data_IF_852209647611
#
_entry.id   IF_852209647611
#
_cell.length_a   1.000
_cell.length_b   1.000
_cell.length_c   1.000
_cell.angle_alpha   90.00
_cell.angle_beta   90.00
_cell.angle_gamma   90.00
#
_symmetry.space_group_name_H-M   'P 1'
#
loop_
_entity.id
_entity.type
_entity.pdbx_description
1 polymer ?
#
# COMPACT_ATOMS: atom_id res chain seq x y z
N UNK A 1 -14.55 -34.60 23.31
CA UNK A 1 -13.04 -34.60 22.41
C UNK A 1 -13.08 -35.94 22.51
N UNK A 2 -12.33 -36.37 21.37
CA UNK A 2 -11.67 -37.80 22.14
C UNK A 2 -10.05 -37.74 22.79
N UNK A 3 -10.02 -38.68 23.31
CA UNK A 3 -8.63 -39.01 24.36
C UNK A 3 -7.63 -39.07 23.29
N UNK A 4 -7.85 -39.71 22.48
CA UNK A 4 -6.33 -40.09 21.17
C UNK A 4 -5.98 -38.44 20.42
N UNK A 5 -7.16 -37.63 20.71
CA UNK A 5 -6.91 -36.22 19.79
C UNK A 5 -5.78 -35.30 21.03
N UNK A 6 -6.34 -35.66 21.97
CA UNK A 6 -6.05 -35.07 23.16
C UNK A 6 -4.25 -35.04 23.40
N UNK A 7 -4.55 -36.68 23.51
CA UNK A 7 -2.90 -37.08 23.89
C UNK A 7 -1.88 -36.56 22.41
N UNK A 8 -2.60 -36.50 21.16
CA UNK A 8 -2.17 -35.86 19.99
C UNK A 8 -1.22 -34.58 20.05
N UNK A 9 -2.58 -33.70 20.60
CA UNK A 9 -2.24 -32.42 20.37
C UNK A 9 -1.30 -32.11 21.55
N UNK A 10 -0.68 -32.78 22.73
CA UNK A 10 -0.03 -32.73 23.92
C UNK A 10 1.36 -33.22 23.53
N UNK A 11 1.24 -34.46 22.51
CA UNK A 11 2.70 -34.58 21.95
C UNK A 11 3.40 -33.69 20.91
N UNK A 12 2.28 -32.67 19.88
CA UNK A 12 2.85 -31.86 19.55
C UNK A 12 3.11 -30.53 20.25
N UNK A 13 2.45 -30.16 21.25
CA UNK A 13 2.81 -29.02 21.98
C UNK A 13 4.21 -29.09 22.64
N UNK A 14 4.70 -30.70 23.10
CA UNK A 14 5.85 -30.91 23.57
C UNK A 14 6.77 -30.63 22.47
N UNK A 15 6.67 -31.08 21.20
CA UNK A 15 7.73 -31.18 19.77
C UNK A 15 7.61 -29.58 19.51
N UNK A 16 6.79 -28.77 19.23
CA UNK A 16 7.37 -27.21 19.21
C UNK A 16 7.63 -26.99 20.34
N UNK A 17 7.50 -26.98 21.50
CA UNK A 17 7.85 -26.15 22.38
C UNK A 17 9.30 -26.50 22.61
N UNK A 18 10.31 -27.91 22.18
CA UNK A 18 11.33 -28.02 21.94
C UNK A 18 12.17 -27.64 21.14
N UNK A 19 11.30 -27.01 20.00
CA UNK A 19 12.20 -26.27 18.88
C UNK A 19 11.93 -24.46 18.84
N UNK A 20 11.26 -24.00 19.97
CA UNK A 20 11.07 -22.64 20.31
C UNK A 20 9.52 -22.21 19.48
N UNK A 21 8.96 -23.03 19.04
CA UNK A 21 8.37 -22.84 18.28
C UNK A 21 6.44 -22.93 19.01
N UNK A 22 5.10 -22.41 18.45
CA UNK A 22 3.99 -21.78 19.26
C UNK A 22 3.30 -23.42 18.42
N UNK A 23 2.76 -24.12 19.84
CA UNK A 23 1.64 -24.77 18.92
C UNK A 23 -0.03 -24.39 18.33
N UNK A 24 -0.23 -23.25 19.41
CA UNK A 24 -1.47 -22.15 18.92
C UNK A 24 -1.61 -21.61 17.82
N UNK A 25 -0.18 -20.99 17.63
CA UNK A 25 -0.06 -20.65 16.16
C UNK A 25 -0.08 -21.13 15.19
N UNK A 26 0.13 -22.85 15.26
CA UNK A 26 -0.07 -23.55 13.96
C UNK A 26 -1.47 -23.79 14.11
N UNK A 27 -1.93 -24.36 15.05
CA UNK A 27 -4.02 -24.42 15.13
C UNK A 27 -4.43 -23.67 14.70
N UNK A 28 -4.12 -22.38 14.73
CA UNK A 28 -4.88 -21.10 14.24
C UNK A 28 -4.56 -20.81 12.54
N UNK A 29 -3.20 -21.07 12.39
CA UNK A 29 -3.16 -21.06 10.68
C UNK A 29 -3.83 -22.26 10.29
N UNK A 30 -4.30 -23.45 10.80
CA UNK A 30 -4.81 -24.56 10.26
C UNK A 30 -6.43 -24.46 10.12
N UNK A 31 -6.79 -23.46 11.01
CA UNK A 31 -8.81 -22.74 11.01
C UNK A 31 -8.23 -21.98 10.19
N UNK A 32 -7.52 -21.50 9.87
CA UNK A 32 -7.53 -19.57 8.87
C UNK A 32 -7.09 -20.43 7.31
N UNK A 33 -6.41 -21.56 7.04
CA UNK A 33 -6.30 -22.21 6.32
C UNK A 33 -7.45 -22.62 5.02
N UNK A 34 -7.49 -21.77 4.04
CA UNK A 34 -8.51 -22.07 3.00
C UNK A 34 -8.21 -23.14 1.38
N UNK A 35 -7.27 -23.86 2.15
CA UNK A 35 -6.38 -24.86 0.76
C UNK A 35 -6.11 -23.31 -0.14
N UNK A 36 -6.24 -22.79 -0.44
CA UNK A 36 -5.61 -22.33 -1.61
C UNK A 36 -4.73 -22.05 -2.02
N UNK A 37 -4.18 -21.84 -3.79
CA UNK A 37 -2.96 -22.17 -3.91
C UNK A 37 -2.27 -20.81 -4.01
N UNK A 38 -0.95 -20.37 -3.79
CA UNK A 38 -0.34 -18.88 -4.32
C UNK A 38 -0.82 -18.61 -5.22
N UNK A 39 -1.63 -19.37 -6.26
CA UNK A 39 -2.14 -18.15 -7.74
C UNK A 39 -3.18 -17.83 -7.17
N UNK A 40 -3.82 -18.24 -6.65
CA UNK A 40 -5.38 -17.98 -6.37
C UNK A 40 -5.34 -17.03 -5.05
N UNK A 41 -4.31 -17.37 -3.90
CA UNK A 41 -4.25 -16.63 -3.05
C UNK A 41 -4.08 -14.91 -3.34
N UNK A 42 -3.39 -14.89 -3.88
CA UNK A 42 -2.88 -13.76 -4.76
C UNK A 42 -3.42 -12.94 -5.89
N UNK A 43 -5.03 -13.70 -6.15
CA UNK A 43 -5.54 -13.34 -7.31
C UNK A 43 -4.40 -13.37 -8.64
N UNK A 44 -3.15 -14.09 -8.71
CA UNK A 44 -2.73 -13.93 -10.02
C UNK A 44 -3.05 -13.63 -11.43
N UNK A 45 -4.37 -14.53 -11.61
CA UNK A 45 -4.85 -14.25 -13.09
C UNK A 45 -5.48 -13.44 -13.29
N UNK A 46 -6.25 -12.46 -12.59
CA UNK A 46 -6.38 -10.96 -12.69
C UNK A 46 -5.24 -10.36 -12.52
N UNK A 47 -4.53 -10.53 -11.75
CA UNK A 47 -3.48 -9.01 -11.53
C UNK A 47 -2.50 -9.35 -13.30
N UNK A 48 -2.32 -10.38 -14.03
CA UNK A 48 -1.69 -10.69 -15.00
C UNK A 48 -2.34 -10.29 -16.16
N UNK A 49 -3.43 -9.65 -15.97
CA UNK A 49 -4.51 -9.16 -17.13
C UNK A 49 -4.60 -7.80 -17.09
N UNK A 50 -4.40 -7.17 -16.38
CA UNK A 50 -4.21 -5.50 -16.08
C UNK A 50 -3.66 -5.19 -17.15
N UNK A 51 -2.85 -5.49 -17.50
CA UNK A 51 -1.70 -4.20 -18.15
C UNK A 51 -2.12 -4.94 -19.87
N UNK A 52 -2.97 -3.27 -19.96
CA UNK A 52 -3.69 -3.42 -21.50
C UNK A 52 -2.87 -1.62 -22.02
N UNK A 53 -1.88 -2.08 -22.92
CA UNK A 53 -1.38 -1.24 -23.63
C UNK A 53 -2.08 -0.97 -24.94
N UNK A 54 -1.97 0.68 -24.76
CA UNK A 54 -3.32 1.51 -26.10
C UNK A 54 -2.08 1.15 -27.81
N UNK A 55 -0.70 1.40 -27.21
CA UNK A 55 -0.03 1.19 -28.66
C UNK A 55 0.33 -0.16 -28.78
N UNK A 56 0.97 -0.69 -30.21
CA UNK A 56 2.15 -1.80 -30.25
C UNK A 56 3.28 -1.75 -29.71
N UNK A 57 3.38 -0.63 -29.13
CA UNK A 57 5.21 -0.66 -29.12
C UNK A 57 5.21 -1.31 -27.77
N UNK A 58 6.47 -1.95 -27.66
CA UNK A 58 6.49 -3.18 -26.25
C UNK A 58 6.57 -2.78 -25.17
N UNK A 59 7.14 -1.33 -24.98
CA UNK A 59 8.02 -0.88 -23.82
C UNK A 59 6.74 0.07 -23.27
N UNK A 60 5.22 0.24 -23.99
CA UNK A 60 4.21 0.72 -22.87
C UNK A 60 4.33 -0.38 -22.06
N UNK A 61 4.15 -1.35 -22.18
CA UNK A 61 3.95 -2.67 -21.67
C UNK A 61 5.00 -2.78 -19.82
N UNK A 62 6.25 -2.70 -20.27
CA UNK A 62 7.06 -1.94 -19.38
C UNK A 62 6.58 -0.87 -18.59
N UNK A 63 5.66 0.35 -19.11
CA UNK A 63 5.44 1.57 -18.21
C UNK A 63 4.77 1.27 -17.78
N UNK A 64 3.86 0.72 -18.24
CA UNK A 64 2.10 0.16 -16.76
C UNK A 64 2.71 -0.47 -15.75
N UNK A 65 3.06 -1.64 -16.12
CA UNK A 65 3.73 -2.70 -15.25
C UNK A 65 4.50 -2.16 -14.04
N UNK A 66 5.65 -0.97 -14.24
CA UNK A 66 6.64 -0.08 -13.89
C UNK A 66 5.29 0.67 -12.64
N UNK A 67 4.74 1.06 -13.50
CA UNK A 67 3.33 1.80 -12.68
C UNK A 67 2.48 1.35 -11.81
N UNK A 68 2.30 0.13 -11.75
CA UNK A 68 1.28 -0.63 -11.18
C UNK A 68 1.75 -1.00 -10.01
N UNK A 69 3.24 -1.39 -10.20
CA UNK A 69 4.92 -1.70 -9.29
C UNK A 69 4.44 -0.77 -8.00
N UNK A 70 4.52 0.39 -8.44
CA UNK A 70 4.77 1.77 -8.24
C UNK A 70 3.30 1.99 -7.02
N UNK A 71 2.12 2.01 -7.51
CA UNK A 71 1.11 2.09 -6.89
C UNK A 71 0.99 0.78 -5.76
N UNK A 72 1.53 -0.05 -5.52
CA UNK A 72 1.70 -1.23 -5.04
C UNK A 72 2.50 -1.28 -3.72
N UNK A 73 3.40 -0.39 -4.21
CA UNK A 73 4.15 0.30 -2.76
C UNK A 73 3.66 0.74 -2.40
N UNK A 74 2.78 2.20 -2.97
CA UNK A 74 2.35 3.16 -2.18
C UNK A 74 1.32 2.27 -1.36
N UNK A 75 0.32 1.75 -1.98
CA UNK A 75 -0.47 0.54 -1.19
C UNK A 75 0.45 -0.05 0.46
N UNK A 76 1.12 -0.45 0.40
CA UNK A 76 2.20 -1.16 1.50
C UNK A 76 2.54 0.18 3.05
N UNK A 77 3.00 1.34 2.01
CA UNK A 77 3.12 2.62 2.74
C UNK A 77 1.75 3.25 3.42
N UNK A 78 0.68 3.45 2.76
CA UNK A 78 -0.29 3.62 3.39
C UNK A 78 -1.41 2.52 4.62
N UNK A 79 -0.93 1.37 4.39
CA UNK A 79 -0.88 0.12 5.41
C UNK A 79 -0.16 0.58 6.28
N UNK A 80 1.36 0.55 6.24
CA UNK A 80 1.79 0.83 7.68
C UNK A 80 1.52 2.53 8.41
N UNK A 81 0.90 3.21 7.26
CA UNK A 81 0.81 4.61 8.19
C UNK A 81 -0.59 4.46 8.81
N UNK A 82 -1.82 3.43 8.09
CA UNK A 82 -2.53 3.47 9.17
C UNK A 82 -2.60 2.91 10.20
N UNK A 83 -1.61 1.61 10.29
CA UNK A 83 -1.40 1.19 11.52
C UNK A 83 -0.66 1.97 12.73
N UNK A 84 0.06 2.92 12.27
CA UNK A 84 0.78 3.92 12.97
C UNK A 84 -0.41 4.72 13.23
N UNK A 85 -1.35 5.21 13.01
CA UNK A 85 -2.81 5.83 12.89
C UNK A 85 -3.67 5.40 14.24
N UNK A 86 -3.78 4.41 13.82
CA UNK A 86 -4.41 3.33 14.58
C UNK A 86 -4.11 2.54 16.08
N UNK A 87 -3.41 2.54 16.06
CA UNK A 87 -2.48 2.23 17.35
C UNK A 87 -2.43 3.81 18.60
N UNK A 88 -2.95 5.05 18.00
CA UNK A 88 -3.00 5.96 18.90
C UNK A 88 -4.52 6.40 19.26
N UNK A 89 -5.44 5.70 18.27
CA UNK A 89 -6.92 5.91 18.70
C UNK A 89 -7.08 4.76 19.49
N UNK A 90 -8.27 5.30 20.07
CA UNK A 90 -9.35 4.73 21.06
C UNK A 90 -10.41 4.76 20.17
N UNK A 91 -11.22 3.43 20.24
CA UNK A 91 -12.58 2.78 20.22
C UNK A 91 -13.18 1.74 21.28
N UNK A 92 -14.30 2.36 21.64
CA UNK A 92 -14.55 2.02 22.90
C UNK A 92 -14.76 0.63 22.19
N UNK A 93 -15.85 -0.21 22.88
CA UNK A 93 -16.33 -1.71 22.85
C UNK A 93 -17.91 -1.67 21.90
N UNK A 94 -18.50 -0.37 22.81
CA UNK A 94 -19.57 0.28 22.37
C UNK A 94 -19.61 0.70 20.49
N UNK A 95 -18.38 0.75 20.06
CA UNK A 95 -18.14 1.55 18.88
C UNK A 95 -17.90 2.98 19.47
N UNK A 96 -17.74 3.73 19.93
CA UNK A 96 -17.68 5.34 20.71
C UNK A 96 -16.28 5.29 20.20
N UNK A 97 -15.96 6.35 18.96
CA UNK A 97 -14.57 6.47 18.50
C UNK A 97 -14.10 7.84 19.56
N UNK A 98 -13.10 7.71 20.61
CA UNK A 98 -13.00 8.98 21.30
C UNK A 98 -11.36 9.61 20.94
N UNK A 99 -11.06 9.50 19.23
CA UNK A 99 -10.02 10.01 18.49
C UNK A 99 -8.88 9.63 19.58
N UNK A 100 -7.53 10.05 18.94
CA UNK A 100 -6.08 10.26 19.36
C UNK A 100 -5.82 9.84 20.53
N UNK A 101 -6.01 9.67 21.77
CA UNK A 101 -6.04 10.31 23.13
C UNK A 101 -4.92 8.79 23.36
N UNK A 102 -4.55 7.73 23.01
CA UNK A 102 -3.64 7.06 23.48
C UNK A 102 -2.38 7.25 22.81
N UNK A 103 -1.39 7.33 23.81
CA UNK A 103 0.15 7.88 23.55
C UNK A 103 0.49 6.26 22.56
N UNK A 104 1.45 7.04 21.24
CA UNK A 104 1.62 5.80 20.57
C UNK A 104 2.62 4.66 20.88
N UNK A 105 2.61 3.99 20.81
CA UNK A 105 3.96 2.57 21.22
C UNK A 105 5.09 2.75 20.32
N UNK A 106 6.31 3.59 20.28
CA UNK A 106 7.57 3.49 19.97
C UNK A 106 7.92 2.91 19.39
N UNK A 107 8.22 1.41 19.43
CA UNK A 107 8.11 0.13 19.06
C UNK A 107 7.91 0.06 18.00
N UNK A 108 6.31 -0.08 17.95
CA UNK A 108 5.61 -0.07 16.86
C UNK A 108 5.63 1.22 15.58
N UNK A 109 6.22 2.43 16.04
CA UNK A 109 6.14 3.45 15.42
C UNK A 109 7.47 3.32 14.44
N UNK A 110 8.51 3.06 15.04
CA UNK A 110 10.04 2.97 14.67
C UNK A 110 10.43 1.86 13.36
N UNK A 111 9.51 0.40 13.65
CA UNK A 111 9.31 -0.72 12.98
C UNK A 111 8.65 -0.26 11.81
N UNK A 112 7.08 0.67 11.92
CA UNK A 112 6.59 0.92 10.49
C UNK A 112 7.97 2.09 9.62
N UNK A 113 8.35 2.89 10.23
CA UNK A 113 9.24 3.99 9.76
C UNK A 113 10.16 3.48 8.70
N UNK A 114 11.16 1.93 9.61
CA UNK A 114 11.91 1.13 8.66
C UNK A 114 10.90 0.67 8.04
N UNK A 115 10.00 0.03 7.93
CA UNK A 115 8.98 -0.83 6.47
C UNK A 115 8.89 0.38 5.50
N UNK A 116 8.29 1.59 5.86
CA UNK A 116 8.63 3.24 5.00
C UNK A 116 9.60 2.90 3.92
N UNK A 117 10.26 3.45 5.26
CA UNK A 117 11.87 3.29 4.57
C UNK A 117 12.57 2.63 3.46
N UNK A 118 12.52 1.44 3.92
CA UNK A 118 12.37 0.60 3.14
C UNK A 118 11.58 0.28 1.88
N UNK A 119 10.52 0.56 1.93
CA UNK A 119 9.40 0.48 0.60
C UNK A 119 9.90 2.36 -0.44
N UNK A 120 10.19 3.08 -0.33
CA UNK A 120 10.73 4.20 -0.33
C UNK A 120 11.99 3.74 -1.44
N UNK A 121 13.07 3.61 -0.61
CA UNK A 121 14.56 3.03 -1.00
C UNK A 121 14.03 2.08 -2.10
N UNK A 122 13.42 0.93 -1.90
CA UNK A 122 13.34 0.60 -3.40
C UNK A 122 12.76 1.03 -4.64
N UNK A 123 11.43 1.88 -4.45
CA UNK A 123 11.38 2.47 -5.26
C UNK A 123 12.26 3.65 -5.78
N UNK A 124 13.02 4.20 -5.34
CA UNK A 124 13.95 4.99 -6.43
C UNK A 124 14.91 4.13 -6.84
N UNK A 125 15.46 3.05 -6.11
CA UNK A 125 16.62 2.12 -6.42
C UNK A 125 16.11 1.31 -8.12
N UNK A 126 14.56 0.79 -7.85
CA UNK A 126 13.73 0.32 -9.29
C UNK A 126 13.60 1.31 -10.12
N UNK A 127 13.58 2.63 -10.10
CA UNK A 127 13.16 3.44 -11.43
C UNK A 127 14.12 3.36 -12.50
N UNK A 128 15.60 3.00 -11.95
CA UNK A 128 16.24 2.39 -12.90
C UNK A 128 15.58 1.38 -14.54
N UNK A 129 14.70 1.34 -14.03
CA UNK A 129 13.80 0.35 -14.97
C UNK A 129 12.55 1.15 -15.90
N UNK A 130 12.81 1.98 -15.47
CA UNK A 130 11.86 3.40 -16.03
C UNK A 130 13.29 4.46 -16.98
N UNK A 131 14.49 4.26 -16.58
CA UNK A 131 15.43 5.30 -17.01
C UNK A 131 16.12 4.48 -18.25
N UNK A 132 16.54 2.97 -17.55
CA UNK A 132 17.35 2.08 -18.82
C UNK A 132 17.39 0.99 -19.31
N UNK A 133 15.72 0.67 -18.79
CA UNK A 133 15.09 -0.47 -19.14
C UNK A 133 14.14 -0.07 -20.16
N UNK A 134 14.23 1.37 -20.68
CA UNK A 134 13.26 1.41 -21.81
C UNK A 134 13.96 2.19 -23.31
N UNK A 135 13.32 2.05 -24.71
CA UNK A 135 14.03 2.94 -25.33
C UNK A 135 13.93 3.81 -25.86
N UNK A 136 14.30 5.00 -25.46
CA UNK A 136 13.59 6.39 -25.43
C UNK A 136 12.72 6.78 -26.59
N UNK A 137 13.49 6.08 -27.93
CA UNK A 137 12.75 6.38 -28.69
C UNK A 137 11.19 6.39 -29.01
N UNK A 138 11.18 4.86 -28.35
CA UNK A 138 10.08 4.20 -28.62
C UNK A 138 8.99 5.27 -27.21
N UNK A 139 9.71 5.22 -26.11
CA UNK A 139 8.61 5.98 -25.11
C UNK A 139 8.43 7.32 -25.59
N UNK A 140 9.24 8.11 -27.15
CA UNK A 140 8.69 9.26 -27.25
C UNK A 140 7.69 9.16 -28.48
N UNK A 141 7.45 8.35 -28.76
CA UNK A 141 6.66 7.78 -30.10
C UNK A 141 5.20 7.81 -28.66
N UNK A 142 5.23 6.37 -27.90
CA UNK A 142 3.81 6.25 -27.18
C UNK A 142 3.82 6.95 -26.10
N UNK A 143 4.37 7.73 -25.67
CA UNK A 143 3.90 8.57 -24.54
C UNK A 143 2.53 10.22 -24.78
N UNK A 144 2.38 9.92 -25.84
CA UNK A 144 1.53 11.05 -26.52
C UNK A 144 -0.17 10.05 -26.49
N UNK A 145 0.39 8.88 -26.65
CA UNK A 145 -1.33 8.01 -26.15
C UNK A 145 -1.60 7.95 -24.99
N UNK A 146 -0.87 8.19 -24.07
CA UNK A 146 -0.93 8.22 -22.63
C UNK A 146 -1.77 9.28 -21.79
N UNK A 147 -1.58 10.52 -22.78
CA UNK A 147 -2.43 11.83 -22.64
C UNK A 147 -3.99 11.49 -22.07
N UNK A 148 -4.29 12.10 -21.21
CA UNK A 148 -3.95 13.15 -20.33
C UNK A 148 -3.30 11.96 -18.67
N UNK A 149 -3.02 11.28 -19.21
CA UNK A 149 -2.33 10.01 -17.98
C UNK A 149 -0.75 10.55 -17.52
N UNK A 150 -0.97 10.89 -16.35
CA UNK A 150 0.52 11.47 -15.31
C UNK A 150 0.48 11.06 -14.10
N UNK A 151 1.95 10.66 -13.85
CA UNK A 151 1.68 9.93 -12.27
C UNK A 151 1.59 10.62 -11.43
N UNK A 152 1.26 12.46 -11.64
CA UNK A 152 1.55 13.13 -10.34
C UNK A 152 -0.32 12.72 -10.45
N UNK A 153 -0.99 11.91 -11.05
CA UNK A 153 -2.25 11.47 -10.84
C UNK A 153 -2.57 11.02 -9.75
N UNK A 154 -1.51 10.59 -8.75
CA UNK A 154 -1.77 9.33 -8.13
C UNK A 154 -2.34 9.34 -6.91
N UNK A 155 -3.66 8.74 -6.76
CA UNK A 155 -4.50 8.74 -5.66
C UNK A 155 -3.94 8.97 -4.08
N UNK A 156 -3.21 7.39 -4.44
CA UNK A 156 -2.50 6.68 -3.27
C UNK A 156 -1.46 7.55 -2.42
N UNK A 157 -0.59 8.59 -3.83
CA UNK A 157 0.79 9.35 -3.43
C UNK A 157 -0.01 10.50 -2.59
N UNK A 158 -1.14 10.99 -3.14
CA UNK A 158 -1.73 12.11 -2.49
C UNK A 158 -2.21 11.65 -1.09
N UNK A 159 -2.42 10.65 -0.92
CA UNK A 159 -3.03 10.38 0.27
C UNK A 159 -1.58 9.67 1.47
N UNK A 160 -0.85 9.69 0.85
CA UNK A 160 0.50 9.27 1.55
C UNK A 160 1.01 11.04 1.67
N UNK A 161 1.27 11.91 1.43
CA UNK A 161 1.35 13.20 1.35
C UNK A 161 0.19 14.06 2.23
N UNK A 162 -1.06 13.59 2.36
CA UNK A 162 -2.06 14.48 3.07
C UNK A 162 -1.93 13.37 4.59
N UNK A 163 -1.21 12.13 5.07
CA UNK A 163 -1.59 11.54 6.36
C UNK A 163 0.15 11.79 6.79
N UNK A 164 0.76 11.89 5.60
CA UNK A 164 2.41 12.17 6.27
C UNK A 164 2.44 13.91 7.40
N UNK A 165 1.82 14.93 6.69
CA UNK A 165 2.04 16.09 7.19
C UNK A 165 1.04 16.90 7.35
N UNK A 166 0.93 18.19 7.83
CA UNK A 166 -0.20 19.70 7.84
C UNK A 166 -0.20 20.21 6.54
N UNK A 167 -1.16 20.22 6.02
CA UNK A 167 -1.70 20.74 4.40
C UNK A 167 -1.25 21.85 4.42
N UNK A 168 -0.42 22.91 5.11
CA UNK A 168 0.40 24.04 5.02
C UNK A 168 1.82 23.89 4.57
N UNK A 169 2.41 22.35 4.72
CA UNK A 169 3.89 22.04 4.17
C UNK A 169 3.25 21.34 3.05
N UNK A 170 2.43 20.85 2.65
CA UNK A 170 2.24 20.48 1.17
C UNK A 170 1.58 21.70 -0.13
N UNK A 171 1.28 22.36 0.45
CA UNK A 171 0.37 23.53 -0.55
C UNK A 171 0.57 24.50 -0.01
N UNK A 172 0.80 25.85 -0.66
CA UNK A 172 1.07 27.54 -0.54
C UNK A 172 -0.49 27.88 -0.46
N UNK A 173 -0.64 29.01 -0.08
CA UNK A 173 -1.95 29.81 0.00
C UNK A 173 -3.34 29.46 0.96
N UNK A 174 -2.91 28.75 1.92
CA UNK A 174 -3.98 28.02 2.94
C UNK A 174 -4.24 28.97 3.98
N UNK A 175 -5.26 29.99 4.10
CA UNK A 175 -5.55 30.99 4.77
C UNK A 175 -6.50 30.46 5.31
N UNK A 176 -7.12 30.73 6.82
CA UNK A 176 -7.67 30.55 7.93
C UNK A 176 -8.85 29.58 7.57
N UNK A 177 -9.45 29.88 6.39
CA UNK A 177 -10.91 28.96 6.03
C UNK A 177 -10.90 27.51 6.50
N UNK A 178 -11.87 27.10 5.29
CA UNK A 178 -11.95 25.34 5.61
C UNK A 178 -11.25 24.56 5.09
N UNK A 179 -10.25 24.31 5.57
CA UNK A 179 -9.43 23.37 5.87
C UNK A 179 -10.17 21.80 5.04
N UNK A 180 -10.70 21.49 5.44
CA UNK A 180 -11.19 19.88 4.93
C UNK A 180 -12.09 20.81 3.52
N UNK A 181 -12.51 21.68 3.41
CA UNK A 181 -12.82 22.29 1.75
C UNK A 181 -11.58 22.42 0.87
N UNK A 182 -10.38 22.56 1.45
CA UNK A 182 -9.27 22.94 0.86
C UNK A 182 -8.68 21.72 0.14
N UNK A 183 -8.52 20.68 1.02
CA UNK A 183 -8.52 19.15 0.92
C UNK A 183 -9.05 18.85 -0.27
N UNK A 184 -9.94 18.77 -0.05
CA UNK A 184 -11.54 17.76 -1.41
C UNK A 184 -11.10 18.72 -2.42
N UNK A 185 -11.28 20.33 -2.43
CA UNK A 185 -11.72 21.37 -3.85
C UNK A 185 -10.63 21.62 -4.28
N UNK A 186 -9.20 21.24 -3.91
CA UNK A 186 -7.66 21.87 -4.34
C UNK A 186 -7.03 21.25 -4.52
N UNK A 187 -6.78 20.52 -3.15
CA UNK A 187 -5.67 19.63 -3.22
C UNK A 187 -5.68 17.96 -3.87
N UNK A 188 -6.73 17.76 -3.20
CA UNK A 188 -7.11 16.20 -3.61
C UNK A 188 -7.34 16.05 -5.23
N UNK A 189 -8.33 16.83 -6.05
CA UNK A 189 -8.94 17.28 -7.09
C UNK A 189 -7.60 17.73 -8.39
N UNK A 190 -6.81 18.50 -7.65
CA UNK A 190 -6.19 19.19 -8.41
C UNK A 190 -4.55 18.13 -8.93
N UNK A 191 -4.59 17.54 -8.03
CA UNK A 191 -3.87 16.49 -8.26
C UNK A 191 -4.41 15.29 -9.32
N UNK A 192 -6.06 14.96 -9.09
CA UNK A 192 -6.62 14.22 -9.64
C UNK A 192 -7.09 14.20 -11.52
N UNK A 193 -7.24 15.84 -11.58
CA UNK A 193 -7.65 16.81 -12.35
C UNK A 193 -7.23 17.60 -13.13
N UNK A 194 -6.48 17.54 -13.94
CA UNK A 194 -5.78 18.43 -15.65
C UNK A 194 -6.57 17.58 -16.42
N UNK A 195 -7.46 16.77 -15.93
CA UNK A 195 -8.39 16.26 -16.91
C UNK A 195 -9.43 16.95 -17.34
N UNK A 196 -9.79 18.02 -16.67
CA UNK A 196 -11.45 18.23 -17.00
C UNK A 196 -10.67 19.58 -17.59
N UNK A 197 -9.37 20.35 -17.77
CA UNK A 197 -9.00 21.18 -18.35
C UNK A 197 -8.34 21.32 -19.43
N UNK A 198 -8.19 20.23 -20.22
CA UNK A 198 -7.14 19.66 -21.44
C UNK A 198 -5.98 20.00 -21.23
N UNK A 199 -5.02 20.28 -20.50
CA UNK A 199 -3.51 21.17 -20.14
C UNK A 199 -2.26 19.61 -19.66
#
# INVERSE_FOLDING_TARGET
>A
MDKKIIDKINLLAQKYSATGQNLDSYLDGLLLSDFLGYWDYINLDTLLTLQKPKTDFPDEKIFIIYHQITELYFKLCINEIEQINENGRIIKDDGQDLGWNRKLSLELFIEKMKRLNRYMKNLIESFDVMIDGMDKREFLKFRMALLPSRGFQSAQFREIEIRSTEIKNISSGVDNGDILSYYNNLYWKKGAIDISSGK
#
